data_IF_183137782906
#
_entry.id   IF_183137782906
#
_cell.length_a   1.000
_cell.length_b   1.000
_cell.length_c   1.000
_cell.angle_alpha   90.00
_cell.angle_beta   90.00
_cell.angle_gamma   90.00
#
_symmetry.space_group_name_H-M   'P 1'
#
loop_
_entity.id
_entity.type
_entity.pdbx_description
1 polymer ?
#
# COMPACT_ATOMS: atom_id res chain seq x y z
N UNK A 1 -29.78 -0.63 -12.78
CA UNK A 1 -30.03 -2.09 -12.97
C UNK A 1 -29.23 -2.64 -14.11
N UNK A 2 -28.47 -3.26 -14.00
CA UNK A 2 -27.92 -3.39 -15.78
C UNK A 2 -28.75 -5.07 -16.05
N UNK A 3 -28.96 -5.39 -17.00
CA UNK A 3 -29.93 -6.65 -17.23
C UNK A 3 -28.72 -7.46 -18.13
N UNK A 4 -28.31 -8.50 -17.37
CA UNK A 4 -26.85 -9.40 -18.59
C UNK A 4 -27.32 -10.75 -18.39
N UNK A 5 -27.47 -11.60 -19.59
CA UNK A 5 -27.69 -12.77 -20.38
C UNK A 5 -26.21 -13.33 -20.77
N UNK A 6 -25.92 -14.12 -19.82
CA UNK A 6 -24.82 -15.04 -20.16
C UNK A 6 -24.74 -16.18 -21.54
N UNK A 7 -25.63 -16.03 -22.11
CA UNK A 7 -25.82 -16.98 -23.36
C UNK A 7 -25.17 -16.21 -24.55
N UNK A 8 -25.72 -14.74 -24.63
CA UNK A 8 -25.90 -14.24 -25.68
C UNK A 8 -24.76 -12.71 -25.70
N UNK A 9 -24.10 -12.90 -24.43
CA UNK A 9 -23.10 -12.06 -24.08
C UNK A 9 -23.95 -10.61 -24.03
N UNK A 10 -25.45 -10.61 -24.54
CA UNK A 10 -25.91 -9.44 -24.30
C UNK A 10 -26.00 -8.55 -22.63
N UNK A 11 -25.58 -7.11 -22.24
CA UNK A 11 -25.41 -5.92 -21.44
C UNK A 11 -24.19 -6.58 -20.73
N UNK A 12 -23.09 -7.16 -21.46
CA UNK A 12 -21.27 -7.52 -20.60
C UNK A 12 -21.21 -6.53 -20.80
N UNK A 13 -20.77 -5.51 -21.46
CA UNK A 13 -20.63 -3.65 -21.60
C UNK A 13 -20.73 -3.23 -20.39
N UNK A 14 -22.13 -2.89 -20.41
CA UNK A 14 -22.57 -2.28 -19.50
C UNK A 14 -22.57 -2.83 -17.64
N UNK A 15 -22.18 -4.27 -17.92
CA UNK A 15 -21.76 -4.65 -16.43
C UNK A 15 -20.54 -4.28 -16.45
N UNK A 16 -19.30 -4.50 -17.29
CA UNK A 16 -17.66 -3.49 -17.22
C UNK A 16 -17.72 -2.57 -16.74
N UNK A 17 -18.70 -1.59 -16.98
CA UNK A 17 -18.80 0.12 -17.01
C UNK A 17 -19.21 -0.02 -15.51
N UNK A 18 -20.40 -0.46 -15.30
CA UNK A 18 -20.92 -0.96 -14.03
C UNK A 18 -19.63 -1.00 -12.70
N UNK A 19 -19.14 -2.33 -12.98
CA UNK A 19 -17.78 -2.66 -11.92
C UNK A 19 -16.60 -1.43 -11.81
N UNK A 20 -16.34 -1.22 -13.44
CA UNK A 20 -15.20 -0.19 -13.38
C UNK A 20 -15.54 1.61 -12.67
N UNK A 21 -16.91 1.90 -12.58
CA UNK A 21 -17.12 2.68 -11.36
C UNK A 21 -17.39 2.36 -9.93
N UNK A 22 -17.80 1.36 -9.88
CA UNK A 22 -18.19 0.76 -8.58
C UNK A 22 -16.40 0.83 -7.75
N UNK A 23 -15.85 0.44 -8.73
CA UNK A 23 -13.87 -0.28 -8.24
C UNK A 23 -12.93 1.57 -8.05
N UNK A 24 -13.79 2.19 -9.24
CA UNK A 24 -12.66 3.32 -9.62
C UNK A 24 -13.19 4.65 -8.58
N UNK A 25 -14.89 4.40 -8.73
CA UNK A 25 -15.95 5.83 -7.84
C UNK A 25 -15.41 6.68 -9.46
N UNK A 26 -15.29 6.53 -10.39
CA UNK A 26 -15.21 7.70 -11.78
C UNK A 26 -16.30 6.89 -13.07
N UNK A 27 -16.03 7.98 -13.75
CA UNK A 27 -17.48 7.79 -14.66
C UNK A 27 -16.29 7.13 -16.14
N UNK A 28 -16.44 5.67 -16.71
CA UNK A 28 -15.65 5.33 -17.82
C UNK A 28 -15.08 6.18 -18.59
N UNK A 29 -15.14 7.48 -18.53
CA UNK A 29 -14.76 8.40 -20.33
C UNK A 29 -14.00 9.06 -19.41
N UNK A 30 -14.02 9.53 -18.38
CA UNK A 30 -13.24 10.03 -17.22
C UNK A 30 -11.55 10.53 -17.78
N UNK A 31 -10.84 11.06 -18.06
CA UNK A 31 -9.46 11.10 -18.64
C UNK A 31 -8.70 10.53 -17.19
N UNK A 32 -8.04 9.53 -16.73
CA UNK A 32 -7.61 8.77 -15.74
C UNK A 32 -6.52 9.98 -15.23
N UNK A 33 -6.94 10.60 -14.89
CA UNK A 33 -6.07 11.53 -13.18
C UNK A 33 -5.31 10.51 -12.48
N UNK A 34 -4.34 9.57 -12.81
CA UNK A 34 -3.66 8.55 -11.70
C UNK A 34 -2.81 9.60 -11.35
N UNK A 35 -2.88 9.92 -9.81
CA UNK A 35 -1.53 10.77 -9.45
C UNK A 35 -0.95 10.21 -9.14
N UNK A 36 0.45 10.99 -10.11
CA UNK A 36 1.74 10.69 -9.82
C UNK A 36 2.34 10.31 -9.27
N UNK A 37 1.94 9.67 -8.50
CA UNK A 37 2.29 9.00 -7.11
C UNK A 37 2.33 7.62 -7.24
N UNK A 38 3.81 7.09 -7.16
CA UNK A 38 4.46 5.88 -7.37
C UNK A 38 3.08 4.95 -6.17
N UNK A 39 2.22 3.97 -7.45
CA UNK A 39 1.44 3.14 -6.45
C UNK A 39 2.35 2.08 -5.79
N UNK A 40 2.06 2.27 -4.55
CA UNK A 40 2.33 1.16 -3.80
C UNK A 40 1.51 -0.04 -3.59
N UNK A 41 1.69 -0.60 -5.01
CA UNK A 41 1.01 -1.95 -4.95
C UNK A 41 1.14 -3.70 -4.09
N UNK A 42 2.02 -3.06 -3.23
CA UNK A 42 3.10 -4.21 -2.40
C UNK A 42 1.99 -4.08 -0.63
N UNK A 43 1.21 -4.33 -0.22
CA UNK A 43 0.91 -4.64 1.03
C UNK A 43 1.83 -4.47 2.31
N UNK A 44 3.00 -4.93 1.47
CA UNK A 44 4.50 -5.09 2.37
C UNK A 44 4.99 -3.40 2.65
N UNK A 45 5.06 -3.08 1.35
CA UNK A 45 4.99 -1.46 1.28
C UNK A 45 4.49 -0.36 2.15
N UNK A 46 2.71 -1.15 2.24
CA UNK A 46 1.92 -0.38 2.58
C UNK A 46 1.68 -0.04 4.00
N UNK A 47 2.54 -1.50 4.84
CA UNK A 47 2.20 -1.85 6.47
C UNK A 47 3.86 -1.01 6.66
N UNK A 48 4.80 -1.17 6.00
CA UNK A 48 6.30 -0.52 6.17
C UNK A 48 6.05 1.07 6.67
N UNK A 49 5.44 1.49 5.49
CA UNK A 49 4.94 2.76 5.30
C UNK A 49 3.63 3.82 6.65
N UNK A 50 3.09 2.19 6.46
CA UNK A 50 2.07 2.88 7.90
C UNK A 50 2.77 3.05 9.09
N UNK A 51 3.65 2.14 9.42
CA UNK A 51 4.54 1.90 10.97
C UNK A 51 5.42 3.39 10.87
N UNK A 52 6.06 3.73 9.95
CA UNK A 52 7.12 4.55 9.84
C UNK A 52 6.46 5.61 9.61
N UNK A 53 5.00 5.91 9.71
CA UNK A 53 4.23 7.08 9.65
C UNK A 53 3.87 7.26 11.16
N UNK A 54 3.81 6.25 12.13
CA UNK A 54 3.50 6.09 13.46
C UNK A 54 4.63 6.62 13.94
N UNK A 55 5.79 5.92 13.80
CA UNK A 55 6.71 6.13 14.70
C UNK A 55 7.25 7.74 14.31
N UNK A 56 7.38 8.53 13.15
CA UNK A 56 7.05 9.62 12.89
C UNK A 56 6.73 10.75 13.66
N UNK A 57 4.74 10.20 13.43
CA UNK A 57 4.02 10.85 14.52
C UNK A 57 4.49 10.79 16.45
N UNK A 58 4.43 9.71 16.38
CA UNK A 58 5.12 9.48 18.23
C UNK A 58 5.92 10.09 18.22
N UNK A 59 7.22 10.56 17.20
CA UNK A 59 8.35 11.06 17.78
C UNK A 59 8.14 12.56 17.57
N UNK A 60 6.97 13.19 17.11
CA UNK A 60 7.11 14.62 16.67
C UNK A 60 5.59 14.99 18.17
N UNK A 61 4.98 14.78 18.56
CA UNK A 61 4.06 14.38 19.66
C UNK A 61 5.23 14.61 20.95
N UNK A 62 6.12 13.40 20.80
CA UNK A 62 7.13 13.29 22.25
C UNK A 62 8.07 14.69 22.20
N UNK A 63 7.82 14.42 21.02
CA UNK A 63 9.63 16.63 21.03
C UNK A 63 8.65 17.83 21.82
N UNK A 64 7.13 17.75 21.05
CA UNK A 64 6.48 18.35 21.68
C UNK A 64 6.03 19.10 22.70
N UNK A 65 5.48 17.51 23.36
CA UNK A 65 5.56 17.24 24.73
C UNK A 65 6.42 17.58 26.17
N UNK A 66 7.89 17.64 25.07
CA UNK A 66 8.58 18.17 25.74
C UNK A 66 9.16 17.11 26.35
N UNK A 67 9.36 15.34 26.33
CA UNK A 67 9.71 14.03 26.60
C UNK A 67 10.84 14.28 26.23
N UNK A 68 12.02 13.19 27.03
CA UNK A 68 13.30 13.43 27.01
C UNK A 68 13.67 12.86 25.76
N UNK A 69 15.06 13.31 24.65
CA UNK A 69 15.34 13.26 23.89
C UNK A 69 15.66 11.84 23.40
N UNK A 70 16.09 10.77 24.80
CA UNK A 70 15.91 9.66 24.13
C UNK A 70 14.43 8.46 23.84
N UNK A 71 13.72 9.08 24.18
CA UNK A 71 12.42 8.59 23.56
C UNK A 71 12.04 8.98 22.42
N UNK A 72 12.15 10.29 21.82
CA UNK A 72 12.20 11.00 20.96
C UNK A 72 12.86 10.03 19.63
N UNK A 73 14.17 9.82 19.88
CA UNK A 73 15.05 9.21 19.07
C UNK A 73 15.08 7.70 18.94
N UNK A 74 14.31 7.00 19.86
CA UNK A 74 14.00 5.41 19.71
C UNK A 74 12.71 5.72 18.44
N UNK A 75 11.22 6.67 18.90
CA UNK A 75 10.48 6.35 17.70
C UNK A 75 10.93 7.13 16.52
N UNK A 76 11.69 7.79 16.14
CA UNK A 76 12.35 7.98 14.73
C UNK A 76 13.31 6.83 14.36
N UNK A 77 13.92 6.07 15.54
CA UNK A 77 14.69 4.63 14.84
C UNK A 77 13.82 3.83 14.72
N UNK A 78 12.42 3.40 15.46
CA UNK A 78 11.44 2.73 14.68
C UNK A 78 10.81 2.77 13.61
N UNK A 79 10.75 4.32 13.10
CA UNK A 79 10.27 5.16 11.71
C UNK A 79 11.53 4.60 10.48
N UNK A 80 12.56 4.84 10.68
CA UNK A 80 14.11 4.00 10.14
C UNK A 80 13.78 2.67 9.50
N UNK A 81 13.73 2.36 10.68
CA UNK A 81 13.82 0.28 10.57
C UNK A 81 12.55 -0.09 9.63
N UNK A 82 11.15 0.47 9.93
CA UNK A 82 10.21 0.43 9.00
C UNK A 82 10.79 0.66 7.67
N UNK A 83 10.71 1.94 7.15
CA UNK A 83 11.65 2.22 5.82
C UNK A 83 12.52 1.22 5.19
N UNK A 84 13.38 0.81 6.36
CA UNK A 84 14.67 0.05 6.24
C UNK A 84 14.25 -1.71 5.29
N UNK A 85 12.39 -1.81 6.21
CA UNK A 85 12.40 -3.43 5.52
C UNK A 85 12.12 -3.09 4.22
N UNK A 86 11.65 -1.74 3.61
CA UNK A 86 11.11 -1.83 2.42
C UNK A 86 12.13 -1.86 1.56
N UNK A 87 13.70 -1.23 1.56
CA UNK A 87 15.05 -1.12 1.12
C UNK A 87 15.41 -2.73 1.20
N UNK A 88 15.14 -3.45 2.43
CA UNK A 88 16.02 -4.53 2.27
C UNK A 88 17.00 -4.57 3.36
N UNK A 89 17.54 -3.47 3.84
CA UNK A 89 18.39 -3.14 4.72
C UNK A 89 17.46 -3.65 6.17
N UNK A 90 16.87 -3.17 6.67
CA UNK A 90 16.13 -4.66 7.75
C UNK A 90 15.33 -5.69 7.48
N UNK A 91 15.53 -6.56 7.30
CA UNK A 91 14.80 -7.76 6.55
C UNK A 91 15.08 -9.01 8.13
N UNK A 92 14.19 -9.31 8.03
CA UNK A 92 13.88 -10.62 9.29
C UNK A 92 13.83 -11.56 7.64
N UNK A 93 14.89 -12.92 7.84
CA UNK A 93 14.68 -14.11 7.46
C UNK A 93 13.40 -14.54 6.84
N UNK A 94 12.46 -14.57 7.76
CA UNK A 94 10.72 -14.52 7.46
C UNK A 94 9.98 -14.38 5.73
N UNK A 95 10.84 -12.49 5.93
CA UNK A 95 10.24 -11.74 4.69
C UNK A 95 11.28 -12.25 3.59
N UNK A 96 12.55 -12.78 3.36
CA UNK A 96 12.80 -12.96 2.54
C UNK A 96 12.33 -14.34 1.97
N UNK A 97 12.01 -15.73 3.04
CA UNK A 97 11.15 -16.38 2.76
C UNK A 97 10.34 -16.61 2.22
N UNK A 98 8.97 -15.30 2.45
CA UNK A 98 7.63 -15.02 1.89
C UNK A 98 7.91 -14.41 0.57
N UNK A 99 8.83 -13.32 0.16
CA UNK A 99 9.17 -12.89 -1.19
C UNK A 99 9.40 -14.34 -2.25
N UNK A 100 10.41 -14.62 -2.08
CA UNK A 100 10.95 -15.96 -2.86
C UNK A 100 9.45 -17.45 -2.75
N UNK A 101 9.01 -17.56 -2.03
CA UNK A 101 7.73 -18.34 -2.19
C UNK A 101 7.08 -18.07 -3.49
N UNK A 102 6.59 -17.05 -3.67
CA UNK A 102 6.06 -16.26 -4.81
C UNK A 102 6.72 -16.51 -6.22
N UNK A 103 8.19 -16.72 -6.20
CA UNK A 103 8.80 -16.75 -7.11
C UNK A 103 8.87 -18.57 -7.61
N UNK A 104 8.52 -18.59 -9.06
CA UNK A 104 8.79 -19.82 -9.89
C UNK A 104 10.39 -20.33 -9.70
N UNK A 105 10.55 -21.29 -9.28
CA UNK A 105 12.24 -22.21 -9.00
C UNK A 105 12.69 -21.75 -10.50
N UNK A 106 14.16 -20.94 -9.91
CA UNK A 106 14.99 -20.77 -11.16
C UNK A 106 14.84 -19.39 -11.77
N UNK A 107 14.60 -18.47 -10.54
CA UNK A 107 14.39 -16.88 -10.46
C UNK A 107 15.95 -16.44 -9.51
#
# INVERSE_FOLDING_TARGET
MTHTCAVDGAGLDGLKDAIFASVTHRAPDEEAQTPAGELVASLRHSTALSGALEGVVRAREAATNGVEKEFVATDVRWAVDRLGEITGETTTEDILERIFSTFCIGK
#
